data_IF_459440604492
#
_entry.id   IF_459440604492
#
_cell.length_a   1.000
_cell.length_b   1.000
_cell.length_c   1.000
_cell.angle_alpha   90.00
_cell.angle_beta   90.00
_cell.angle_gamma   90.00
#
_symmetry.space_group_name_H-M   'P 1'
#
loop_
_entity.id
_entity.type
_entity.pdbx_description
1 polymer ?
#
# COMPACT_ATOMS: atom_id res chain seq x y z
N UNK A 1 -11.50 10.49 39.72
CA UNK A 1 -12.26 9.42 39.49
C UNK A 1 -12.52 9.12 37.73
N UNK A 2 -11.93 9.54 36.93
CA UNK A 2 -12.59 9.45 35.54
C UNK A 2 -13.36 8.21 35.43
N UNK A 3 -15.07 8.89 34.61
CA UNK A 3 -15.89 8.14 34.54
C UNK A 3 -15.40 7.51 32.56
N UNK A 4 -14.86 6.18 32.67
CA UNK A 4 -14.47 5.38 31.20
C UNK A 4 -16.23 4.87 30.95
N UNK A 5 -16.48 5.91 29.91
CA UNK A 5 -17.28 5.78 29.15
C UNK A 5 -17.48 4.73 28.10
N UNK A 6 -18.16 3.21 27.93
CA UNK A 6 -17.94 1.99 27.07
C UNK A 6 -17.93 2.73 25.30
N UNK A 7 -17.99 3.95 25.06
CA UNK A 7 -18.71 4.50 23.74
C UNK A 7 -17.59 5.39 23.65
N UNK A 8 -16.57 5.56 24.06
CA UNK A 8 -15.27 6.69 23.76
C UNK A 8 -14.02 5.53 24.07
N UNK A 9 -13.29 5.96 23.42
CA UNK A 9 -11.81 5.00 23.70
C UNK A 9 -10.57 6.44 23.43
N UNK A 10 -9.53 5.95 23.85
CA UNK A 10 -8.50 7.00 24.61
C UNK A 10 -7.56 7.09 23.01
N UNK A 11 -7.24 8.37 22.52
CA UNK A 11 -6.21 8.19 21.32
C UNK A 11 -4.97 8.29 21.84
N UNK A 12 -4.45 7.63 21.39
CA UNK A 12 -3.09 6.83 22.18
C UNK A 12 -2.08 8.33 21.75
N UNK A 13 -2.51 9.17 20.64
CA UNK A 13 -1.31 9.92 20.18
C UNK A 13 -1.56 11.21 20.88
N UNK A 14 -2.90 11.36 21.47
CA UNK A 14 -2.95 12.95 22.13
C UNK A 14 -3.70 12.69 23.45
N UNK A 15 -4.22 11.16 23.53
CA UNK A 15 -5.47 11.16 24.90
C UNK A 15 -6.29 11.85 25.25
N UNK A 16 -6.98 11.66 23.66
CA UNK A 16 -8.45 12.87 23.85
C UNK A 16 -9.46 11.55 23.37
N UNK A 17 -10.18 11.40 24.40
CA UNK A 17 -11.34 10.72 23.95
C UNK A 17 -12.12 10.96 23.23
N UNK A 18 -12.32 9.82 21.99
CA UNK A 18 -12.95 10.02 20.72
C UNK A 18 -13.63 8.55 21.18
N UNK A 19 -15.41 8.58 19.99
CA UNK A 19 -16.03 7.82 20.01
C UNK A 19 -15.65 6.23 19.42
N UNK A 20 -15.80 5.42 20.15
CA UNK A 20 -15.59 3.98 19.30
C UNK A 20 -15.66 4.04 18.17
N UNK A 21 -16.37 4.56 17.28
CA UNK A 21 -16.60 4.38 15.67
C UNK A 21 -15.91 5.19 15.05
N UNK A 22 -15.28 6.22 15.97
CA UNK A 22 -14.45 7.24 15.24
C UNK A 22 -13.65 6.66 14.16
N UNK A 23 -12.74 6.78 13.25
CA UNK A 23 -12.00 6.32 12.29
C UNK A 23 -10.62 6.94 11.99
N UNK A 24 -10.86 8.32 13.14
CA UNK A 24 -9.66 9.27 13.23
C UNK A 24 -9.90 9.97 14.10
N UNK A 25 -8.81 10.46 14.64
CA UNK A 25 -8.90 11.48 15.32
C UNK A 25 -8.61 12.91 15.20
N UNK A 26 -8.83 13.78 15.97
CA UNK A 26 -9.25 15.30 15.74
C UNK A 26 -7.18 15.74 15.77
N UNK A 27 -6.06 14.54 16.27
CA UNK A 27 -4.90 14.91 16.08
C UNK A 27 -4.64 14.70 14.94
N UNK A 28 -5.44 13.39 14.06
CA UNK A 28 -4.87 12.91 12.76
C UNK A 28 -4.48 11.60 13.22
N UNK A 29 -4.33 11.01 14.28
CA UNK A 29 -4.24 9.94 14.68
C UNK A 29 -5.38 8.69 13.66
N UNK A 30 -5.17 7.86 13.16
CA UNK A 30 -5.63 7.12 12.07
C UNK A 30 -5.77 5.89 13.34
N UNK A 31 -7.40 5.30 13.95
CA UNK A 31 -7.20 4.18 14.43
C UNK A 31 -8.19 2.83 13.35
N UNK A 32 -7.50 3.30 11.95
CA UNK A 32 -7.64 2.44 10.93
C UNK A 32 -6.61 1.19 11.44
N UNK A 33 -6.71 0.28 11.42
CA UNK A 33 -6.11 -0.90 11.70
C UNK A 33 -5.64 -1.53 10.84
N UNK A 34 -4.63 -1.38 10.40
CA UNK A 34 -3.96 -1.65 9.05
C UNK A 34 -2.72 -2.81 8.92
N UNK A 35 -3.16 -3.33 10.05
CA UNK A 35 -2.26 -4.65 10.65
C UNK A 35 -2.59 -6.02 10.81
N UNK A 36 -4.57 -5.70 11.33
CA UNK A 36 -4.69 -6.62 11.69
C UNK A 36 -5.82 -7.42 10.07
N UNK A 37 -6.22 -6.93 8.99
CA UNK A 37 -6.73 -7.45 8.44
C UNK A 37 -6.32 -8.62 7.63
N UNK A 38 -4.98 -8.37 7.13
CA UNK A 38 -4.13 -9.28 6.91
C UNK A 38 -3.84 -10.94 7.95
N UNK A 39 -3.95 -10.38 9.61
CA UNK A 39 -3.59 -11.57 10.17
C UNK A 39 -4.88 -12.10 10.84
N UNK A 40 -6.33 -11.76 10.45
CA UNK A 40 -7.64 -11.95 10.91
C UNK A 40 -7.68 -12.90 9.44
N UNK A 41 -7.59 -12.65 8.04
CA UNK A 41 -7.60 -13.51 7.08
C UNK A 41 -6.67 -14.67 7.36
N UNK A 42 -5.70 -14.61 7.71
CA UNK A 42 -4.72 -15.83 7.64
C UNK A 42 -5.47 -16.67 9.10
N UNK A 43 -5.75 -16.47 9.68
CA UNK A 43 -6.50 -16.74 11.44
C UNK A 43 -7.83 -17.71 10.55
N UNK A 44 -9.08 -16.97 10.01
CA UNK A 44 -9.80 -17.29 9.21
C UNK A 44 -9.61 -18.50 8.59
N UNK A 45 -8.58 -18.56 7.45
CA UNK A 45 -8.23 -19.74 6.88
C UNK A 45 -8.06 -20.71 7.38
N UNK A 46 -6.79 -20.77 8.65
CA UNK A 46 -6.33 -21.64 9.44
C UNK A 46 -7.29 -22.28 10.09
N UNK A 47 -8.45 -21.59 10.80
CA UNK A 47 -9.70 -22.27 11.16
C UNK A 47 -10.45 -23.30 10.57
N UNK A 48 -10.30 -22.58 9.15
CA UNK A 48 -11.53 -23.31 8.26
C UNK A 48 -10.90 -24.58 7.76
N UNK A 49 -9.52 -24.52 7.66
CA UNK A 49 -8.63 -25.69 6.83
C UNK A 49 -8.64 -26.84 8.59
N UNK A 50 -8.50 -26.13 9.87
CA UNK A 50 -8.22 -27.44 10.81
C UNK A 50 -10.02 -27.70 10.93
N UNK A 51 -10.79 -26.96 10.93
CA UNK A 51 -12.28 -27.76 10.90
C UNK A 51 -12.63 -28.74 10.14
N UNK A 52 -11.97 -28.60 8.85
CA UNK A 52 -12.02 -29.49 7.87
C UNK A 52 -11.30 -30.74 7.94
N UNK A 53 -10.28 -30.61 8.97
CA UNK A 53 -9.10 -31.86 8.92
C UNK A 53 -9.73 -32.52 10.41
N UNK A 54 -10.17 -31.68 11.31
CA UNK A 54 -11.22 -32.19 12.43
C UNK A 54 -12.30 -33.29 11.78
N UNK A 55 -12.74 -33.23 10.63
CA UNK A 55 -14.16 -33.83 10.45
C UNK A 55 -13.80 -34.99 9.50
N UNK A 56 -12.42 -35.04 8.41
CA UNK A 56 -12.32 -35.51 7.55
C UNK A 56 -11.26 -37.02 8.82
N UNK A 57 -11.08 -36.72 9.68
CA UNK A 57 -10.37 -37.42 11.04
C UNK A 57 -11.28 -38.28 11.90
N UNK A 58 -12.46 -37.64 12.07
CA UNK A 58 -14.00 -38.15 12.53
C UNK A 58 -14.50 -39.35 11.50
N UNK A 59 -14.39 -38.86 10.14
CA UNK A 59 -14.81 -40.36 9.37
C UNK A 59 -13.97 -41.13 8.92
N UNK A 60 -12.62 -41.36 8.81
CA UNK A 60 -11.85 -41.75 8.62
C UNK A 60 -11.76 -42.90 9.92
N UNK A 61 -11.79 -42.40 11.27
CA UNK A 61 -12.30 -43.07 12.10
C UNK A 61 -13.42 -43.88 12.37
N UNK A 62 -14.60 -43.06 12.00
CA UNK A 62 -15.84 -44.43 11.70
C UNK A 62 -15.78 -45.65 10.54
N UNK A 63 -14.59 -45.26 9.82
CA UNK A 63 -15.05 -46.06 8.33
C UNK A 63 -13.82 -47.08 9.09
N UNK A 64 -12.73 -46.82 9.63
CA UNK A 64 -11.56 -48.20 10.73
C UNK A 64 -12.45 -49.02 11.48
N UNK A 65 -13.63 -47.96 12.40
CA UNK A 65 -14.75 -48.78 13.31
C UNK A 65 -15.60 -50.17 12.84
N UNK A 66 -15.91 -49.44 11.53
CA UNK A 66 -16.90 -50.17 10.29
C UNK A 66 -15.91 -51.19 9.74
N UNK A 67 -14.94 -50.97 9.40
CA UNK A 67 -13.79 -52.12 8.58
C UNK A 67 -13.75 -53.18 10.34
N UNK A 68 -13.63 -52.71 11.11
CA UNK A 68 -13.34 -53.85 12.15
C UNK A 68 -15.06 -54.28 12.77
N UNK A 69 -15.84 -53.91 12.31
CA UNK A 69 -17.46 -55.43 12.67
C UNK A 69 -17.81 -54.48 11.46
N UNK A 70 -18.21 -54.79 10.08
CA UNK A 70 -19.23 -54.30 8.93
C UNK A 70 -20.01 -55.23 9.04
N UNK A 71 -20.92 -55.83 9.91
CA UNK A 71 -22.54 -56.01 9.95
C UNK A 71 -23.20 -54.98 10.84
N UNK A 72 -22.31 -54.04 11.93
CA UNK A 72 -23.02 -53.74 12.92
C UNK A 72 -23.81 -52.57 12.36
N UNK A 73 -24.90 -51.92 12.49
CA UNK A 73 -25.89 -51.19 12.05
C UNK A 73 -25.33 -49.90 12.92
N UNK A 74 -24.91 -49.30 13.79
CA UNK A 74 -24.45 -48.53 14.69
C UNK A 74 -23.45 -47.89 14.34
N UNK A 75 -22.24 -48.72 14.00
CA UNK A 75 -20.86 -48.51 13.24
C UNK A 75 -21.34 -47.61 11.78
N UNK A 76 -22.29 -48.23 10.96
CA UNK A 76 -22.84 -47.81 9.44
C UNK A 76 -23.74 -46.42 9.87
N UNK A 77 -23.73 -46.48 10.47
CA UNK A 77 -25.38 -45.17 11.15
C UNK A 77 -24.14 -43.60 11.54
N UNK A 78 -23.09 -44.54 12.46
CA UNK A 78 -22.33 -43.29 13.09
C UNK A 78 -21.04 -42.88 11.43
N UNK A 79 -20.91 -43.96 10.33
CA UNK A 79 -20.11 -43.67 9.52
C UNK A 79 -20.86 -42.70 8.46
N UNK A 80 -22.41 -42.97 8.65
CA UNK A 80 -23.21 -41.96 7.47
C UNK A 80 -23.23 -40.31 8.17
N UNK A 81 -23.23 -40.43 9.49
CA UNK A 81 -23.40 -39.17 10.26
C UNK A 81 -22.12 -38.28 9.46
N UNK A 82 -21.06 -39.14 9.91
CA UNK A 82 -20.14 -38.72 9.83
C UNK A 82 -19.64 -37.73 8.46
N UNK A 83 -19.82 -38.79 7.25
CA UNK A 83 -20.34 -38.59 5.67
C UNK A 83 -20.96 -37.08 5.46
N UNK A 84 -22.24 -37.10 6.57
CA UNK A 84 -23.26 -35.70 6.43
C UNK A 84 -22.59 -34.44 6.88
N UNK A 85 -21.97 -34.89 8.03
CA UNK A 85 -21.50 -33.73 8.83
C UNK A 85 -20.75 -33.10 7.78
N UNK A 86 -19.41 -33.88 7.07
CA UNK A 86 -18.50 -33.69 6.29
C UNK A 86 -18.82 -32.89 5.03
N UNK A 87 -20.06 -33.15 4.61
CA UNK A 87 -20.80 -32.26 3.52
C UNK A 87 -21.18 -30.91 3.98
N UNK A 88 -21.94 -31.20 4.87
CA UNK A 88 -22.39 -29.91 5.58
C UNK A 88 -21.30 -28.72 6.00
N UNK A 89 -20.25 -28.97 6.36
CA UNK A 89 -19.21 -28.05 6.94
C UNK A 89 -18.74 -27.72 5.54
N UNK A 90 -18.46 -28.69 4.38
CA UNK A 90 -18.32 -27.82 3.23
C UNK A 90 -18.64 -27.32 2.51
N UNK A 91 -19.89 -27.19 2.32
CA UNK A 91 -20.99 -26.23 2.41
C UNK A 91 -21.06 -25.22 2.89
N UNK A 92 -20.66 -24.68 4.08
CA UNK A 92 -20.81 -24.20 5.10
C UNK A 92 -19.55 -23.04 4.61
N UNK A 93 -18.53 -23.62 4.71
CA UNK A 93 -16.76 -23.09 4.35
C UNK A 93 -17.41 -22.29 3.06
N UNK A 94 -17.75 -22.89 2.00
CA UNK A 94 -17.94 -22.28 0.72
C UNK A 94 -18.65 -21.39 0.71
N UNK A 95 -20.07 -21.10 1.62
CA UNK A 95 -20.47 -20.09 1.62
C UNK A 95 -19.87 -18.85 2.14
N UNK A 96 -18.69 -19.55 3.39
CA UNK A 96 -18.37 -17.87 4.01
C UNK A 96 -17.09 -17.85 3.04
N UNK A 97 -16.54 -18.49 2.39
CA UNK A 97 -15.58 -17.96 1.79
C UNK A 97 -15.81 -17.65 0.37
N UNK A 98 -17.11 -17.43 -0.35
CA UNK A 98 -18.20 -16.79 -1.12
C UNK A 98 -17.99 -15.10 -0.22
N UNK A 99 -18.74 -15.55 0.38
CA UNK A 99 -18.96 -13.66 1.11
C UNK A 99 -17.63 -13.42 1.81
N UNK A 100 -16.43 -14.02 1.76
CA UNK A 100 -15.24 -13.16 2.28
C UNK A 100 -14.68 -12.84 0.53
N UNK A 101 -14.69 -13.37 -0.08
CA UNK A 101 -14.65 -12.75 -1.52
C UNK A 101 -15.49 -11.57 -1.76
N UNK A 102 -16.51 -11.46 -2.03
CA UNK A 102 -17.12 -10.36 -1.90
C UNK A 102 -17.18 -9.24 -1.31
N UNK A 103 -16.83 -9.20 -0.04
CA UNK A 103 -16.23 -8.12 0.77
C UNK A 103 -15.01 -7.76 0.31
N UNK A 104 -14.54 -8.66 0.13
CA UNK A 104 -12.82 -8.28 -0.41
C UNK A 104 -12.89 -7.22 -1.99
N UNK A 105 -13.92 -7.44 -2.56
CA UNK A 105 -13.95 -6.83 -3.66
C UNK A 105 -15.27 -5.48 -3.77
N UNK A 106 -16.12 -5.65 -2.28
CA UNK A 106 -16.61 -4.14 -2.03
C UNK A 106 -15.66 -3.50 -1.14
N UNK A 107 -14.57 -3.42 -1.18
CA UNK A 107 -13.35 -3.01 -0.01
C UNK A 107 -12.67 -2.51 -1.23
N UNK A 108 -12.83 -2.43 -2.64
CA UNK A 108 -11.95 -1.94 -3.46
C UNK A 108 -12.44 -0.21 -2.97
N UNK A 109 -12.03 1.25 -2.59
CA UNK A 109 -12.55 2.13 -2.15
C UNK A 109 -12.88 3.19 -3.64
N UNK A 110 -14.64 3.10 -3.69
CA UNK A 110 -15.06 3.43 -4.71
C UNK A 110 -14.63 5.03 -4.41
N UNK A 111 -13.53 5.37 -5.31
CA UNK A 111 -13.12 7.07 -5.26
C UNK A 111 -14.09 7.83 -5.91
N UNK A 112 -14.92 8.53 -5.38
CA UNK A 112 -15.90 9.11 -5.11
C UNK A 112 -15.46 9.89 -6.26
N UNK A 113 -16.13 9.75 -7.38
CA UNK A 113 -15.25 10.56 -8.80
C UNK A 113 -15.73 12.23 -8.59
N UNK A 114 -15.66 12.79 -7.83
CA UNK A 114 -15.85 14.24 -7.76
C UNK A 114 -15.33 14.53 -6.12
N UNK A 115 -13.97 15.08 -6.49
CA UNK A 115 -13.30 15.82 -5.78
C UNK A 115 -14.56 16.47 -5.08
N UNK A 116 -14.28 17.31 -3.48
CA UNK A 116 -15.19 18.17 -2.74
C UNK A 116 -14.83 19.54 -2.69
N UNK A 117 -15.87 20.26 -2.86
CA UNK A 117 -15.49 21.79 -3.32
C UNK A 117 -14.30 22.11 -1.77
N UNK A 118 -14.11 21.56 -0.81
CA UNK A 118 -12.94 21.94 0.07
C UNK A 118 -11.89 21.53 -0.21
N UNK A 119 -12.02 20.36 -1.04
CA UNK A 119 -10.25 19.51 -1.79
C UNK A 119 -10.08 20.47 -2.53
N UNK A 120 -11.06 20.97 -3.77
CA UNK A 120 -10.74 21.56 -5.08
C UNK A 120 -10.20 22.81 -4.42
N UNK A 121 -10.71 23.96 -3.34
CA UNK A 121 -10.38 24.91 -2.64
C UNK A 121 -8.64 24.85 -2.17
N UNK A 122 -8.52 24.05 -1.09
CA UNK A 122 -7.42 23.30 -0.97
C UNK A 122 -6.10 23.42 -2.43
N UNK A 123 -6.61 22.82 -2.98
CA UNK A 123 -5.76 22.49 -4.27
C UNK A 123 -5.08 23.99 -4.81
N UNK A 124 -6.44 24.84 -5.21
CA UNK A 124 -6.40 26.05 -5.32
C UNK A 124 -5.61 26.84 -4.84
N UNK A 125 -5.70 27.24 -3.28
CA UNK A 125 -4.83 27.73 -2.31
C UNK A 125 -3.56 27.39 -2.80
N UNK A 126 -3.17 25.90 -2.91
CA UNK A 126 -1.96 25.24 -2.95
C UNK A 126 -1.16 25.94 -3.89
N UNK A 127 -2.09 25.51 -5.21
CA UNK A 127 -1.53 25.98 -6.33
C UNK A 127 -1.01 27.45 -6.47
N UNK A 128 -1.68 28.43 -5.87
CA UNK A 128 -1.69 30.56 -5.76
C UNK A 128 -0.28 30.30 -4.86
N UNK A 129 -0.26 29.65 -3.81
CA UNK A 129 1.19 29.46 -2.51
C UNK A 129 2.17 29.15 -3.84
N UNK A 130 2.12 28.45 -4.73
CA UNK A 130 3.25 28.01 -5.67
C UNK A 130 3.62 29.07 -6.74
N UNK A 131 2.16 29.72 -7.65
CA UNK A 131 2.62 30.95 -8.46
C UNK A 131 3.13 32.03 -7.85
N UNK A 132 2.96 32.45 -6.64
CA UNK A 132 3.71 33.41 -5.91
C UNK A 132 4.99 33.43 -5.31
N UNK A 133 5.43 32.07 -5.19
CA UNK A 133 6.61 31.66 -5.09
C UNK A 133 7.83 31.62 -6.78
N UNK A 134 6.75 31.74 -7.54
CA UNK A 134 7.44 32.15 -9.20
C UNK A 134 7.39 32.97 -9.81
N UNK A 135 6.28 33.83 -9.21
CA UNK A 135 6.03 35.47 -9.66
C UNK A 135 7.50 36.33 -9.64
N UNK A 136 8.24 35.90 -8.38
CA UNK A 136 9.46 37.10 -8.43
C UNK A 136 10.71 36.05 -9.40
N UNK A 137 10.89 34.97 -9.94
CA UNK A 137 11.67 34.33 -10.56
C UNK A 137 12.19 35.28 -11.65
N UNK A 138 13.58 35.55 -12.13
CA UNK A 138 13.87 36.46 -13.12
C UNK A 138 13.89 35.20 -14.34
N UNK A 139 13.83 35.81 -15.23
CA UNK A 139 13.43 34.57 -16.51
C UNK A 139 14.84 34.92 -17.46
N UNK A 140 15.48 34.36 -17.97
CA UNK A 140 16.04 34.54 -19.34
C UNK A 140 15.00 33.91 -20.71
N UNK A 141 15.87 34.63 -21.87
CA UNK A 141 15.11 34.20 -23.34
C UNK A 141 15.39 33.23 -23.81
N UNK A 142 15.43 32.01 -24.83
CA UNK A 142 15.76 30.92 -25.22
C UNK A 142 16.83 31.73 -26.70
N UNK A 143 17.88 31.16 -26.88
CA UNK A 143 18.50 31.68 -27.97
C UNK A 143 17.27 31.33 -29.70
N UNK A 144 17.40 30.05 -29.03
CA UNK A 144 16.47 29.23 -30.59
C UNK A 144 15.83 29.57 -30.67
N UNK A 145 14.49 29.39 -29.66
CA UNK A 145 13.24 29.68 -29.71
C UNK A 145 12.22 30.72 -29.01
N UNK A 146 13.59 31.54 -28.61
CA UNK A 146 12.68 32.97 -27.75
C UNK A 146 11.80 32.86 -27.06
N UNK A 147 11.59 31.60 -25.72
CA UNK A 147 10.60 31.72 -25.08
C UNK A 147 11.08 31.60 -24.04
N UNK A 148 10.80 32.41 -22.85
CA UNK A 148 11.05 32.95 -21.62
C UNK A 148 11.12 31.49 -20.63
N UNK A 149 12.19 31.37 -19.84
CA UNK A 149 12.36 30.37 -19.16
C UNK A 149 12.78 31.15 -17.99
N UNK A 150 12.86 30.45 -16.97
CA UNK A 150 13.46 31.02 -15.44
C UNK A 150 15.03 30.83 -15.95
N UNK A 151 15.80 31.27 -15.05
CA UNK A 151 16.77 31.77 -14.90
C UNK A 151 17.70 30.79 -14.60
N UNK A 152 17.15 29.97 -13.80
CA UNK A 152 17.67 28.45 -13.00
C UNK A 152 17.40 27.46 -14.21
N UNK A 153 16.61 27.49 -15.30
CA UNK A 153 16.88 26.42 -16.25
C UNK A 153 17.79 26.32 -16.94
N UNK A 154 18.15 24.82 -16.86
CA UNK A 154 19.49 23.75 -17.38
C UNK A 154 19.46 23.82 -19.13
N UNK A 155 17.56 23.68 -19.57
CA UNK A 155 17.46 23.30 -20.78
C UNK A 155 16.39 24.08 -21.01
N UNK A 156 16.10 24.20 -21.73
CA UNK A 156 15.09 25.08 -22.88
C UNK A 156 13.68 23.66 -23.21
N UNK A 157 12.52 23.73 -23.29
CA UNK A 157 11.76 22.29 -24.38
C UNK A 157 12.09 22.27 -25.56
N UNK A 158 12.68 23.39 -26.29
CA UNK A 158 13.05 23.46 -27.57
C UNK A 158 14.22 22.52 -27.86
N UNK A 159 14.65 21.76 -26.45
CA UNK A 159 16.46 21.19 -26.86
C UNK A 159 17.43 21.75 -27.03
N UNK A 160 17.06 23.28 -26.72
CA UNK A 160 18.20 24.18 -26.33
C UNK A 160 19.13 23.98 -25.08
N UNK A 161 20.54 23.57 -25.02
CA UNK A 161 21.07 23.90 -23.68
C UNK A 161 22.06 25.12 -23.25
N UNK A 162 21.72 25.50 -22.16
CA UNK A 162 22.15 26.92 -22.12
C UNK A 162 23.69 26.99 -21.19
N UNK A 163 24.31 25.67 -21.18
CA UNK A 163 25.58 25.24 -21.05
C UNK A 163 25.90 25.22 -19.49
N UNK A 164 26.42 24.51 -18.81
CA UNK A 164 26.89 24.38 -17.42
C UNK A 164 27.93 24.83 -16.84
N UNK A 165 27.32 25.59 -15.80
CA UNK A 165 28.32 26.69 -14.98
C UNK A 165 27.78 25.80 -13.89
N UNK A 166 29.05 24.91 -13.28
CA UNK A 166 29.37 24.54 -12.13
C UNK A 166 28.06 24.03 -10.40
N UNK A 167 27.81 22.82 -10.46
CA UNK A 167 27.32 22.41 -9.21
C UNK A 167 27.45 20.58 -9.06
N UNK A 168 27.86 20.30 -10.09
CA UNK A 168 28.70 18.81 -9.84
C UNK A 168 30.25 18.60 -10.49
N UNK A 169 30.80 18.95 -9.17
CA UNK A 169 32.05 17.99 -9.52
C UNK A 169 31.95 16.53 -8.86
N UNK A 170 32.30 15.92 -10.05
CA UNK A 170 32.58 14.34 -9.87
C UNK A 170 33.95 14.32 -9.93
N UNK A 171 34.81 13.47 -8.92
CA UNK A 171 36.54 13.43 -8.87
C UNK A 171 36.72 12.25 -9.42
N UNK A 172 37.65 12.23 -10.30
CA UNK A 172 38.54 11.28 -10.66
C UNK A 172 37.89 10.84 -12.84
N UNK A 173 38.54 11.67 -13.67
CA UNK A 173 40.10 10.86 -13.94
C UNK A 173 40.63 11.74 -14.98
N UNK A 174 41.81 11.35 -15.17
CA UNK A 174 42.92 11.73 -14.94
C UNK A 174 43.20 12.32 -16.24
N UNK A 175 43.78 13.84 -17.09
CA UNK A 175 44.41 13.70 -18.48
C UNK A 175 45.49 14.48 -17.86
N UNK A 176 46.91 14.12 -18.28
CA UNK A 176 48.11 14.72 -18.27
C UNK A 176 48.48 16.21 -18.77
N UNK A 177 49.23 17.11 -18.52
CA UNK A 177 49.61 18.65 -19.08
C UNK A 177 50.40 18.29 -19.96
N UNK A 178 50.19 19.45 -21.25
CA UNK A 178 50.90 20.11 -22.48
C UNK A 178 51.93 21.03 -21.72
N UNK A 179 53.48 20.40 -21.75
CA UNK A 179 54.84 21.03 -21.52
C UNK A 179 55.20 21.83 -22.74
N UNK A 180 55.09 22.98 -22.25
CA UNK A 180 55.88 24.03 -23.77
C UNK A 180 57.37 23.84 -23.58
N UNK A 181 58.27 23.68 -24.47
CA UNK A 181 59.52 23.88 -24.42
C UNK A 181 60.01 24.66 -26.31
N UNK A 182 60.74 25.68 -26.08
CA UNK A 182 61.37 25.78 -27.64
C UNK A 182 62.67 25.38 -27.37
N UNK A 183 63.04 25.58 -28.62
CA UNK A 183 64.66 25.27 -29.05
C UNK A 183 65.11 24.57 -30.28
N UNK A 184 66.06 25.79 -31.56
CA UNK A 184 66.43 25.22 -32.78
C UNK A 184 68.05 25.06 -32.84
N UNK A 185 68.76 25.01 -33.20
CA UNK A 185 68.92 23.81 -34.56
C UNK A 185 69.91 23.17 -34.82
N UNK A 186 70.56 22.47 -36.10
CA UNK A 186 71.15 23.40 -37.22
C UNK A 186 70.91 22.17 -38.31
N UNK A 187 71.26 23.40 -39.62
CA UNK A 187 71.93 23.47 -40.68
C UNK A 187 71.71 22.46 -41.70
N UNK A 188 71.42 22.35 -42.58
CA UNK A 188 72.23 21.30 -44.29
C UNK A 188 73.25 22.46 -44.79
#
# INVERSE_FOLDING_TARGET
>A
MGTTNIFQKSCPSCAAQVPTEAATCGCGYSFAHAGEAGQDEELIEAYLAARLDQAVDTLEAARIELKGDPKNPEKLSRLMRALHELQSQRAEIETLSARAAEAGNAATPVQSVEPTEAFRAAQAAKAAKFAQKFSGTETKQCPKCRTALPAASALCFCGFVFARNAIFRIPGDAHRPETTAAGAPPKR
#
